data_IF_605078011312
#
_entry.id   IF_605078011312
#
_cell.length_a   1.000
_cell.length_b   1.000
_cell.length_c   1.000
_cell.angle_alpha   90.00
_cell.angle_beta   90.00
_cell.angle_gamma   90.00
#
_symmetry.space_group_name_H-M   'P 1'
#
loop_
_entity.id
_entity.type
_entity.pdbx_description
1 polymer ?
#
# COMPACT_ATOMS: atom_id res chain seq x y z
N UNK A 1 10.53 6.68 -1.74
CA UNK A 1 9.38 5.95 -2.74
C UNK A 1 11.00 5.51 -3.86
N UNK A 2 11.57 6.44 -4.58
CA UNK A 2 12.33 6.57 -5.62
C UNK A 2 13.36 4.48 -5.19
N UNK A 3 13.98 4.82 -4.23
CA UNK A 3 14.26 3.33 -3.80
C UNK A 3 14.01 2.50 -3.70
N UNK A 4 12.76 2.13 -3.32
CA UNK A 4 11.82 1.50 -3.45
C UNK A 4 11.48 1.05 -4.94
N UNK A 5 11.19 1.62 -5.89
CA UNK A 5 11.06 1.29 -7.33
C UNK A 5 11.85 0.80 -7.94
N UNK A 6 13.41 1.06 -7.29
CA UNK A 6 14.80 0.02 -8.06
C UNK A 6 14.33 -1.28 -7.84
N UNK A 7 14.00 -1.72 -7.09
CA UNK A 7 13.14 -3.28 -6.43
C UNK A 7 12.25 -3.77 -6.70
N UNK A 8 11.03 -2.86 -6.45
CA UNK A 8 9.64 -3.13 -7.01
C UNK A 8 8.90 -2.28 -7.65
N UNK A 9 7.76 -3.11 -7.92
CA UNK A 9 6.86 -1.87 -8.78
C UNK A 9 5.89 -1.35 -7.59
N UNK A 10 5.91 0.02 -7.47
CA UNK A 10 5.62 0.99 -6.71
C UNK A 10 4.50 1.63 -6.97
N UNK A 11 3.24 1.11 -6.85
CA UNK A 11 1.73 1.83 -6.95
C UNK A 11 0.96 2.59 -6.55
N UNK A 12 0.08 3.90 -6.74
CA UNK A 12 -0.86 3.91 -6.02
C UNK A 12 -2.25 2.83 -5.96
N UNK A 13 -2.89 2.79 -4.92
CA UNK A 13 -4.28 2.07 -4.66
C UNK A 13 -5.20 3.02 -4.13
N UNK A 14 -6.24 3.73 -4.76
CA UNK A 14 -6.73 4.31 -4.00
C UNK A 14 -8.41 4.97 -4.84
N UNK A 15 -9.07 5.52 -3.75
CA UNK A 15 -10.73 5.29 -3.81
C UNK A 15 -10.67 7.00 -4.62
N UNK A 16 -9.48 7.64 -4.25
CA UNK A 16 -9.49 8.84 -5.33
C UNK A 16 -9.67 8.61 -6.75
N UNK A 17 -10.33 9.58 -7.27
CA UNK A 17 -10.48 9.54 -8.35
C UNK A 17 -8.78 10.00 -9.52
N UNK A 18 -9.01 9.22 -10.66
CA UNK A 18 -7.65 9.54 -10.85
C UNK A 18 -7.14 10.40 -11.07
N UNK A 19 -7.61 11.72 -11.83
CA UNK A 19 -7.48 12.74 -11.70
C UNK A 19 -6.64 13.77 -10.81
N UNK A 20 -7.67 13.19 -10.00
CA UNK A 20 -7.09 13.53 -8.29
C UNK A 20 -5.79 13.20 -7.62
N UNK A 21 -6.15 11.74 -8.01
CA UNK A 21 -4.50 11.37 -7.53
C UNK A 21 -3.42 11.36 -8.33
N UNK A 22 -3.52 12.01 -9.70
CA UNK A 22 -2.26 12.59 -10.52
C UNK A 22 -2.22 13.76 -9.96
N UNK A 23 -3.06 15.21 -9.81
CA UNK A 23 -2.90 15.95 -9.34
C UNK A 23 -2.24 16.04 -7.99
N UNK A 24 -2.39 15.14 -7.18
CA UNK A 24 -1.62 14.78 -5.61
C UNK A 24 -0.40 14.80 -5.81
N UNK A 25 -0.03 13.96 -6.68
CA UNK A 25 1.26 13.26 -7.11
C UNK A 25 2.28 13.99 -7.31
N UNK A 26 1.64 14.72 -8.79
CA UNK A 26 2.32 16.43 -9.15
C UNK A 26 2.63 17.63 -8.00
N UNK A 27 1.74 17.49 -7.28
CA UNK A 27 1.91 18.59 -6.06
C UNK A 27 3.07 18.29 -5.02
N UNK A 28 2.82 16.92 -4.54
CA UNK A 28 4.01 16.69 -3.61
C UNK A 28 5.30 16.15 -4.13
N UNK A 29 5.26 16.05 -5.53
CA UNK A 29 6.51 15.59 -6.49
C UNK A 29 6.76 14.10 -6.19
N UNK A 30 6.33 13.44 -6.27
CA UNK A 30 5.96 11.89 -6.40
C UNK A 30 5.96 11.03 -7.68
N UNK A 31 6.85 10.02 -7.92
CA UNK A 31 6.50 9.92 -9.03
C UNK A 31 6.52 8.22 -8.81
N UNK A 32 5.38 7.53 -9.06
CA UNK A 32 4.73 6.26 -9.03
C UNK A 32 5.10 5.34 -10.38
N UNK A 33 5.14 4.33 -9.87
CA UNK A 33 4.84 3.62 -11.56
C UNK A 33 3.72 3.25 -12.38
N UNK A 34 2.87 3.63 -11.56
CA UNK A 34 1.30 3.45 -11.65
C UNK A 34 0.49 4.29 -10.83
N UNK A 35 -0.72 4.50 -11.23
CA UNK A 35 -2.04 4.93 -10.18
C UNK A 35 -3.43 4.08 -10.80
N UNK A 36 -3.43 2.99 -9.69
CA UNK A 36 -4.75 2.13 -9.75
C UNK A 36 -6.07 2.89 -8.91
N UNK A 37 -6.42 3.44 -9.76
CA UNK A 37 -7.86 4.57 -8.98
C UNK A 37 -8.83 3.19 -8.89
N UNK A 38 -9.52 3.03 -7.86
CA UNK A 38 -10.73 2.69 -7.83
C UNK A 38 -11.62 2.88 -9.07
N UNK A 39 -11.96 4.52 -9.63
CA UNK A 39 -12.42 4.94 -10.14
C UNK A 39 -12.67 3.78 -11.63
N UNK A 40 -11.82 3.26 -11.78
CA UNK A 40 -11.69 2.64 -13.33
C UNK A 40 -11.28 1.07 -13.19
N UNK A 41 -11.30 0.41 -11.61
CA UNK A 41 -11.15 -0.60 -11.50
C UNK A 41 -12.82 -1.30 -11.37
N UNK A 42 -13.20 -0.54 -10.71
CA UNK A 42 -14.68 -1.40 -11.04
C UNK A 42 -15.29 -1.28 -9.45
N UNK A 43 -14.31 -1.76 -8.52
CA UNK A 43 -14.62 -2.08 -7.33
C UNK A 43 -13.63 -0.97 -6.15
N UNK A 44 -14.09 -0.93 -5.02
CA UNK A 44 -13.48 0.34 -4.48
C UNK A 44 -13.30 -0.83 -2.66
N UNK A 45 -12.22 0.44 -2.00
CA UNK A 45 -12.13 0.09 -1.12
C UNK A 45 -13.03 -0.16 -0.11
N UNK A 46 -13.20 -0.85 0.91
CA UNK A 46 -12.48 -2.65 1.25
C UNK A 46 -12.63 -3.46 0.40
N UNK A 47 -13.39 -3.39 -0.35
CA UNK A 47 -13.91 -4.75 -1.08
C UNK A 47 -12.50 -5.63 -1.42
N UNK A 48 -12.84 -6.64 -1.52
CA UNK A 48 -11.63 -7.61 -1.65
C UNK A 48 -11.18 -7.88 -3.80
N UNK A 49 -11.89 -7.25 -3.79
CA UNK A 49 -11.94 -7.26 -5.56
C UNK A 49 -11.06 -6.23 -6.40
N UNK A 50 -11.13 -5.25 -4.82
CA UNK A 50 -10.14 -4.12 -5.45
C UNK A 50 -8.58 -4.15 -5.26
N UNK A 51 -8.45 -5.38 -4.19
CA UNK A 51 -6.90 -5.31 -4.44
C UNK A 51 -6.62 -6.74 -5.22
N UNK A 52 -7.17 -7.22 -5.06
CA UNK A 52 -7.52 -8.62 -6.15
C UNK A 52 -6.95 -8.12 -7.94
N UNK A 53 -7.87 -7.42 -7.98
CA UNK A 53 -8.14 -6.56 -9.46
C UNK A 53 -6.95 -5.68 -9.77
N UNK A 54 -6.45 -5.10 -7.99
CA UNK A 54 -4.95 -4.18 -8.50
C UNK A 54 -3.59 -5.36 -8.46
N UNK A 55 -3.54 -6.18 -8.35
CA UNK A 55 -2.39 -7.52 -8.27
C UNK A 55 -2.67 -7.89 -9.79
N UNK A 56 -3.71 -8.21 -10.15
CA UNK A 56 -4.07 -8.43 -11.60
C UNK A 56 -3.33 -7.57 -12.58
N UNK A 57 -3.60 -6.04 -12.21
CA UNK A 57 -3.26 -5.57 -13.26
C UNK A 57 -1.39 -5.35 -13.56
N UNK A 58 -1.23 -6.12 -11.99
CA UNK A 58 0.47 -6.13 -12.35
C UNK A 58 1.08 -7.27 -12.71
N UNK A 59 0.06 -8.52 -12.96
CA UNK A 59 0.65 -9.75 -13.52
C UNK A 59 0.41 -10.53 -12.73
N UNK A 60 0.18 -10.20 -11.28
CA UNK A 60 1.09 -10.81 -9.97
C UNK A 60 -0.07 -11.45 -9.07
N UNK A 61 -0.26 -12.85 -8.51
CA UNK A 61 -0.78 -13.11 -7.74
C UNK A 61 -1.40 -12.31 -6.34
N UNK A 62 -2.02 -12.39 -5.70
CA UNK A 62 -1.93 -11.52 -4.51
C UNK A 62 -0.79 -11.82 -3.71
N UNK A 63 -0.35 -13.14 -3.23
CA UNK A 63 0.71 -12.87 -2.22
C UNK A 63 1.78 -12.46 -2.90
N UNK A 64 2.11 -12.06 -4.15
CA UNK A 64 3.36 -11.63 -4.62
C UNK A 64 3.02 -9.76 -4.45
N UNK A 65 2.21 -9.48 -3.93
CA UNK A 65 1.83 -7.92 -3.72
C UNK A 65 1.48 -7.64 -2.04
N UNK A 66 2.24 -6.33 -1.67
CA UNK A 66 1.94 -6.30 -0.78
C UNK A 66 1.18 -4.63 -0.55
N UNK A 67 0.08 -4.81 0.28
CA UNK A 67 -0.56 -3.14 1.04
C UNK A 67 0.17 -2.29 1.86
N UNK A 68 1.13 -1.14 1.44
CA UNK A 68 1.37 -0.42 2.41
C UNK A 68 0.39 0.76 3.06
N UNK A 69 -0.16 0.88 4.09
CA UNK A 69 -0.60 1.93 4.40
C UNK A 69 -0.93 2.28 5.93
N UNK A 70 -1.69 3.52 6.76
CA UNK A 70 -1.69 4.25 7.90
C UNK A 70 -2.39 3.59 8.65
N UNK A 71 -3.23 3.05 8.06
CA UNK A 71 -4.69 2.55 8.80
C UNK A 71 -4.91 0.67 8.74
N UNK A 72 -5.38 0.42 9.77
CA UNK A 72 -5.61 -1.42 10.25
C UNK A 72 -6.80 -1.52 9.08
N UNK A 73 -7.61 -1.10 8.83
CA UNK A 73 -8.76 -1.59 8.12
C UNK A 73 -7.99 -1.92 6.77
N UNK A 74 -7.78 -0.59 6.40
CA UNK A 74 -7.06 -1.34 4.59
C UNK A 74 -6.07 -2.40 4.47
N UNK A 75 -5.28 -2.16 5.51
CA UNK A 75 -4.21 -3.82 5.57
C UNK A 75 -5.35 -4.81 6.04
N UNK A 76 -6.23 -4.91 7.02
CA UNK A 76 -6.50 -6.13 6.94
C UNK A 76 -8.01 -6.63 6.00
N UNK A 77 -8.25 -5.45 4.84
CA UNK A 77 -8.98 -5.33 4.20
C UNK A 77 -7.80 -6.36 2.69
N UNK A 78 -6.73 -5.68 2.94
CA UNK A 78 -5.70 -6.32 1.62
C UNK A 78 -5.32 -8.05 2.49
N UNK A 79 -5.25 -7.86 3.92
CA UNK A 79 -4.75 -9.38 4.30
C UNK A 79 -6.06 -10.60 3.57
N UNK A 80 -7.14 -10.02 3.87
CA UNK A 80 -8.32 -10.64 3.17
C UNK A 80 -8.49 -10.83 2.07
N UNK A 81 -7.82 -10.00 0.62
CA UNK A 81 -7.40 -10.57 0.03
C UNK A 81 -6.49 -11.15 -0.87
N UNK A 82 -5.40 -11.54 -0.12
CA UNK A 82 -4.87 -11.99 -0.09
C UNK A 82 -3.18 -11.50 0.10
N UNK A 83 -3.11 -10.51 -0.20
CA UNK A 83 -1.90 -9.48 -0.21
C UNK A 83 -1.40 -9.71 1.06
N UNK A 84 -0.07 -9.41 1.32
CA UNK A 84 0.80 -9.37 2.34
C UNK A 84 0.53 -7.41 2.93
N UNK A 85 1.36 -7.26 4.10
CA UNK A 85 1.05 -6.12 4.80
C UNK A 85 1.94 -5.50 5.19
N UNK A 86 2.18 -4.24 4.97
CA UNK A 86 3.05 -3.56 5.40
C UNK A 86 2.36 -1.79 6.20
N UNK A 87 2.63 -1.87 7.92
CA UNK A 87 2.30 -0.66 8.28
C UNK A 87 3.20 0.42 8.41
N UNK A 88 3.13 1.48 8.48
CA UNK A 88 3.64 2.86 8.08
C UNK A 88 2.73 4.02 8.98
N UNK A 89 3.08 4.45 10.34
CA UNK A 89 3.01 5.16 11.39
C UNK A 89 3.11 6.74 10.61
N UNK A 90 2.36 6.86 10.44
CA UNK A 90 1.95 8.76 10.02
C UNK A 90 1.19 9.29 11.53
N UNK A 91 1.79 10.29 12.02
CA UNK A 91 1.43 11.33 13.28
C UNK A 91 0.02 11.87 12.30
N UNK A 92 -1.00 11.92 13.20
CA UNK A 92 -2.04 12.69 12.90
C UNK A 92 -3.15 12.30 12.42
N UNK A 93 -2.76 10.75 11.93
CA UNK A 93 -3.88 9.74 10.52
C UNK A 93 -4.76 9.03 11.55
N UNK A 94 -4.15 8.86 13.00
CA UNK A 94 -5.09 8.03 14.04
C UNK A 94 -6.40 8.91 14.74
N UNK A 95 -7.57 9.29 13.48
CA UNK A 95 -8.87 9.80 14.52
C UNK A 95 -9.44 9.38 15.33
N UNK A 96 -8.66 7.96 16.19
CA UNK A 96 -9.61 7.17 16.85
C UNK A 96 -10.84 6.77 16.27
N UNK A 97 -11.27 6.46 14.68
CA UNK A 97 -12.14 6.24 13.93
C UNK A 97 -12.17 5.04 14.02
N UNK A 98 -10.91 4.14 13.84
CA UNK A 98 -10.02 2.91 13.43
C UNK A 98 -9.58 2.27 14.35
N UNK A 99 -9.45 2.24 15.77
CA UNK A 99 -8.67 1.89 16.55
C UNK A 99 -7.55 2.95 16.81
N UNK A 100 -7.24 2.48 17.92
CA UNK A 100 -6.09 3.28 18.51
C UNK A 100 -4.78 2.81 18.12
N UNK A 101 -4.43 1.81 17.95
CA UNK A 101 -3.40 0.74 16.92
C UNK A 101 -3.42 0.39 15.98
N UNK A 102 -2.57 0.97 14.98
CA UNK A 102 -2.33 0.36 13.92
C UNK A 102 -1.47 -0.62 13.77
N UNK A 103 0.00 -0.22 14.42
CA UNK A 103 0.84 -1.10 14.73
C UNK A 103 0.48 -2.19 15.49
N UNK A 104 0.54 -3.71 15.08
CA UNK A 104 0.37 -4.45 15.21
C UNK A 104 1.01 -6.25 14.59
N UNK A 105 1.05 -6.98 15.67
CA UNK A 105 2.55 -8.03 15.42
C UNK A 105 1.84 -8.67 14.30
N UNK A 106 0.71 -8.70 13.97
CA UNK A 106 -0.46 -9.87 12.72
C UNK A 106 0.07 -9.08 11.25
N UNK A 107 0.81 -7.87 11.35
CA UNK A 107 1.18 -6.95 9.50
C UNK A 107 2.55 -8.13 10.11
N UNK A 108 2.52 -7.92 8.42
CA UNK A 108 4.31 -8.61 7.73
C UNK A 108 5.06 -7.66 8.38
N UNK A 109 5.05 -6.40 8.04
CA UNK A 109 6.15 -5.44 8.50
C UNK A 109 5.58 -4.21 9.01
N UNK A 110 6.26 -3.81 10.02
CA UNK A 110 5.53 -2.61 11.03
C UNK A 110 6.89 -1.51 11.21
N UNK A 111 6.43 -0.61 10.60
CA UNK A 111 7.63 0.80 10.13
C UNK A 111 6.60 2.03 10.98
N UNK A 112 8.17 2.15 11.41
CA UNK A 112 7.52 4.12 11.71
C UNK A 112 7.43 5.06 11.55
N UNK A 113 8.43 5.02 10.08
CA UNK A 113 8.01 6.14 9.17
C UNK A 113 8.44 5.48 8.12
N UNK A 114 8.43 5.79 7.33
CA UNK A 114 8.81 5.43 5.90
C UNK A 114 10.15 5.51 5.12
N UNK A 115 11.17 5.86 6.21
CA UNK A 115 12.11 5.93 5.54
C UNK A 115 12.39 4.49 6.38
N UNK A 116 12.19 3.94 7.86
CA UNK A 116 12.07 2.74 8.41
C UNK A 116 11.95 1.64 7.12
N UNK A 117 10.79 2.11 6.78
CA UNK A 117 9.65 1.32 5.81
C UNK A 117 10.90 0.97 4.47
N UNK A 118 11.39 1.94 4.05
CA UNK A 118 12.44 1.41 3.05
C UNK A 118 13.85 0.48 3.45
N UNK A 119 14.33 0.76 4.58
CA UNK A 119 15.57 -0.20 4.82
C UNK A 119 15.19 -1.58 5.04
N UNK A 120 13.91 -1.86 5.89
CA UNK A 120 12.97 -2.82 5.97
C UNK A 120 12.91 -3.63 4.42
N UNK A 121 12.07 -3.07 3.55
CA UNK A 121 12.01 -4.13 2.41
C UNK A 121 13.10 -3.81 1.84
N UNK A 122 14.27 -2.96 1.80
CA UNK A 122 15.48 -3.53 1.24
C UNK A 122 16.42 -4.48 1.18
N UNK A 123 16.05 -4.21 2.89
CA UNK A 123 17.17 -5.64 3.44
C UNK A 123 16.75 -6.49 3.01
N UNK A 124 15.30 -7.09 3.43
CA UNK A 124 15.04 -8.12 3.31
C UNK A 124 15.11 -9.18 1.64
N UNK A 125 15.07 -8.50 0.56
CA UNK A 125 15.25 -9.01 -0.84
C UNK A 125 16.47 -9.76 -0.94
N UNK A 126 16.94 -9.86 -0.02
CA UNK A 126 18.42 -10.36 -0.21
C UNK A 126 17.93 -12.40 0.43
N UNK A 127 16.90 -12.29 0.73
CA UNK A 127 16.62 -13.67 1.60
C UNK A 127 15.14 -14.58 0.61
N UNK A 128 14.71 -13.56 -0.14
CA UNK A 128 13.80 -14.01 -0.95
C UNK A 128 13.94 -14.36 -2.24
N UNK A 129 14.85 -14.48 -3.02
CA UNK A 129 15.53 -14.40 -4.00
C UNK A 129 14.73 -15.54 -5.27
#
# INVERSE_FOLDING_TARGET
IEKLRSRYTVVVLTVLSWSIAVDCSRHNGISWDGILSCEFLGHYKPDAEAYQKGADLLRLEPDQAMMVAAHAGDLQAAMKAGLHSAYVHRDGESFGIFGELDSAPEWDVNARDFAELERLLLTQVSTTA
#
